data_IF_806377226423
#
_entry.id   IF_806377226423
#
_cell.length_a   1.000
_cell.length_b   1.000
_cell.length_c   1.000
_cell.angle_alpha   90.00
_cell.angle_beta   90.00
_cell.angle_gamma   90.00
#
_symmetry.space_group_name_H-M   'P 1'
#
loop_
_entity.id
_entity.type
_entity.pdbx_description
1 polymer ?
#
# COMPACT_ATOMS: atom_id res chain seq x y z
N UNK A 1 -4.53 -0.90 4.17
CA UNK A 1 -4.76 -1.88 5.34
C UNK A 1 -4.16 -3.51 5.08
N UNK A 2 -3.42 -3.81 5.90
CA UNK A 2 -3.52 -5.51 5.52
C UNK A 2 -3.87 -6.78 6.31
N UNK A 3 -4.27 -7.88 5.63
CA UNK A 3 -4.78 -8.97 6.53
C UNK A 3 -4.32 -9.93 5.79
N UNK A 4 -4.35 -11.14 6.16
CA UNK A 4 -4.73 -12.74 5.86
C UNK A 4 -5.93 -13.29 5.68
N UNK A 5 -6.62 -13.60 4.42
CA UNK A 5 -7.39 -14.10 3.93
C UNK A 5 -7.39 -15.39 4.56
N UNK A 6 -8.71 -16.30 4.97
CA UNK A 6 -8.86 -17.55 5.36
C UNK A 6 -8.21 -18.63 5.14
N UNK A 7 -7.40 -18.28 3.82
CA UNK A 7 -6.16 -19.53 3.36
C UNK A 7 -4.96 -19.33 3.86
N UNK A 8 -4.64 -17.88 4.85
CA UNK A 8 -3.50 -17.30 5.22
C UNK A 8 -2.58 -16.80 3.79
N UNK A 9 -3.46 -16.26 2.87
CA UNK A 9 -2.86 -15.16 1.91
C UNK A 9 -2.96 -14.05 2.53
N UNK A 10 -1.77 -13.38 2.18
CA UNK A 10 -1.73 -12.01 2.17
C UNK A 10 -2.50 -11.09 1.38
N UNK A 11 -3.29 -9.96 2.20
CA UNK A 11 -4.58 -9.25 1.13
C UNK A 11 -3.81 -7.60 1.79
N UNK A 12 -3.84 -7.41 0.59
CA UNK A 12 -4.02 -5.87 0.44
C UNK A 12 -5.18 -4.92 0.16
N UNK A 13 -5.47 -3.87 1.18
CA UNK A 13 -6.86 -3.22 0.48
C UNK A 13 -5.86 -1.35 0.53
N UNK A 14 -6.57 -1.12 -0.27
CA UNK A 14 -5.85 0.64 -0.77
C UNK A 14 -7.37 1.66 -0.65
N UNK A 15 -7.59 1.75 0.61
CA UNK A 15 -8.31 2.95 1.11
C UNK A 15 -7.88 4.41 1.11
N UNK A 16 -8.81 4.95 -0.07
CA UNK A 16 -8.33 6.36 0.15
C UNK A 16 -9.53 7.64 1.09
N UNK A 17 -9.45 9.01 1.20
CA UNK A 17 -10.17 9.22 1.79
C UNK A 17 -10.80 10.42 0.52
N UNK A 18 -11.86 10.71 0.79
CA UNK A 18 -12.57 11.38 -0.25
C UNK A 18 -12.63 13.13 0.30
N UNK A 19 -13.18 13.82 -0.48
CA UNK A 19 -13.53 15.45 -0.12
C UNK A 19 -14.14 15.46 1.25
N UNK A 20 -14.94 14.39 1.26
CA UNK A 20 -15.79 14.64 2.76
C UNK A 20 -15.21 13.81 3.94
N UNK A 21 -13.98 13.29 3.65
CA UNK A 21 -13.36 12.85 4.85
C UNK A 21 -14.03 11.23 4.72
N UNK A 22 -14.64 10.46 3.67
CA UNK A 22 -15.07 9.31 4.04
C UNK A 22 -13.90 8.11 3.19
N UNK A 23 -14.24 7.09 4.33
CA UNK A 23 -13.60 6.62 3.55
C UNK A 23 -13.94 5.21 1.89
N UNK A 24 -12.65 5.28 1.00
CA UNK A 24 -13.10 4.70 0.29
C UNK A 24 -12.27 3.61 -0.61
N UNK A 25 -13.05 2.55 -0.72
CA UNK A 25 -11.87 1.96 -1.38
C UNK A 25 -11.95 1.47 -2.43
N UNK A 26 -10.47 1.87 -2.90
CA UNK A 26 -9.38 1.99 -4.45
C UNK A 26 -9.35 1.01 -4.91
N UNK A 27 -9.06 -0.09 -4.59
CA UNK A 27 -8.63 -1.22 -4.80
C UNK A 27 -8.32 -2.37 -3.70
N UNK A 28 -7.96 -3.62 -4.38
CA UNK A 28 -7.35 -4.49 -3.58
C UNK A 28 -6.27 -5.44 -3.98
N UNK A 29 -5.86 -6.25 -3.58
CA UNK A 29 -4.32 -7.39 -4.11
C UNK A 29 -4.17 -8.27 -3.50
N UNK A 30 -4.34 -9.58 -3.76
CA UNK A 30 -4.14 -10.82 -3.42
C UNK A 30 -2.76 -11.54 -3.38
N UNK A 31 -1.65 -11.84 -2.78
CA UNK A 31 -0.64 -12.10 -3.33
C UNK A 31 -0.14 -13.13 -2.67
N UNK A 32 0.87 -13.85 -3.10
CA UNK A 32 1.22 -15.03 -2.89
C UNK A 32 2.26 -15.13 -1.41
N UNK A 33 2.78 -14.03 -1.25
CA UNK A 33 3.78 -14.14 0.14
C UNK A 33 4.10 -12.52 0.36
N UNK A 34 4.59 -12.53 1.35
CA UNK A 34 5.14 -11.29 2.38
C UNK A 34 6.59 -10.75 1.67
N UNK A 35 7.10 -10.78 0.67
CA UNK A 35 8.03 -10.11 0.48
C UNK A 35 7.84 -9.00 -0.61
N UNK A 36 8.96 -8.34 -0.43
CA UNK A 36 9.18 -6.82 -1.25
C UNK A 36 8.75 -6.45 -2.40
N UNK A 37 9.33 -7.70 -3.25
CA UNK A 37 9.09 -7.59 -4.59
C UNK A 37 7.40 -7.95 -4.61
N UNK A 38 6.57 -8.64 -3.80
CA UNK A 38 5.43 -8.71 -3.98
C UNK A 38 4.69 -7.56 -4.37
N UNK A 39 5.06 -6.62 -3.16
CA UNK A 39 4.66 -5.35 -2.56
C UNK A 39 5.42 -4.44 -3.75
N UNK A 40 6.23 -4.48 -4.29
CA UNK A 40 6.42 -3.58 -5.23
C UNK A 40 6.15 -3.75 -6.49
N UNK A 41 5.14 -4.97 -6.87
CA UNK A 41 4.71 -5.40 -7.94
C UNK A 41 2.98 -4.67 -7.89
N UNK A 42 2.43 -4.85 -6.62
CA UNK A 42 1.38 -4.42 -6.49
C UNK A 42 1.36 -3.07 -6.53
N UNK A 43 2.40 -2.44 -5.52
CA UNK A 43 2.35 -0.52 -5.78
C UNK A 43 2.23 -0.20 -7.36
N UNK A 44 3.43 -0.95 -8.32
CA UNK A 44 3.67 -0.57 -9.84
C UNK A 44 2.00 -0.74 -10.39
N UNK A 45 1.30 -1.77 -9.91
CA UNK A 45 -0.18 -1.54 -11.08
C UNK A 45 -0.97 -0.68 -10.21
N UNK A 46 -1.06 -0.48 -8.84
CA UNK A 46 -2.27 0.73 -7.99
C UNK A 46 -1.72 1.85 -8.72
N UNK A 47 -0.45 2.33 -8.95
CA UNK A 47 -0.21 3.42 -9.44
C UNK A 47 -0.19 3.56 -11.23
N UNK A 48 -0.45 2.66 -12.02
CA UNK A 48 -0.52 2.69 -13.48
C UNK A 48 -2.12 3.02 -13.21
N UNK A 49 -2.77 2.46 -12.82
CA UNK A 49 -4.14 2.48 -12.75
C UNK A 49 -4.92 3.73 -12.17
N UNK A 50 -4.00 4.50 -11.24
CA UNK A 50 -4.24 5.92 -10.85
C UNK A 50 -3.89 6.76 -11.44
N UNK A 51 -2.74 6.77 -12.24
CA UNK A 51 -2.12 7.51 -12.95
C UNK A 51 -0.68 8.70 -12.28
N UNK A 52 -1.43 9.16 -10.91
CA UNK A 52 -0.13 9.69 -9.73
C UNK A 52 -0.26 8.52 -8.28
N UNK A 53 0.65 8.94 -7.74
CA UNK A 53 1.64 9.08 -6.23
C UNK A 53 0.14 9.61 -5.60
N UNK A 54 -0.07 8.76 -4.22
CA UNK A 54 -0.35 9.54 -3.15
C UNK A 54 0.48 10.73 -2.58
N UNK A 55 -0.34 11.74 -2.48
CA UNK A 55 0.71 12.68 -1.39
C UNK A 55 0.75 11.61 -0.10
N UNK A 56 -0.13 10.91 0.82
CA UNK A 56 0.39 10.08 1.94
C UNK A 56 0.26 9.18 1.68
N UNK A 57 0.66 8.17 2.31
CA UNK A 57 0.35 6.35 2.38
C UNK A 57 0.49 6.14 3.97
N UNK A 58 -0.27 5.08 4.80
CA UNK A 58 -0.19 4.70 5.81
C UNK A 58 -0.49 3.59 5.58
N UNK A 59 0.64 2.63 6.34
CA UNK A 59 0.59 1.08 6.56
C UNK A 59 0.90 0.58 7.60
N UNK A 60 0.66 -0.64 7.88
CA UNK A 60 1.23 -1.05 8.64
C UNK A 60 2.98 -1.00 8.86
N UNK A 61 3.31 -1.51 10.34
CA UNK A 61 4.51 -1.40 10.31
C UNK A 61 6.05 -2.55 9.90
N UNK A 62 5.14 -3.32 8.42
CA UNK A 62 5.64 -3.88 7.66
C UNK A 62 7.09 -3.41 6.77
N UNK A 63 7.95 -4.27 7.54
CA UNK A 63 9.61 -3.59 6.36
C UNK A 63 9.48 -4.28 5.38
N UNK A 64 9.19 -5.13 4.91
CA UNK A 64 9.10 -5.13 3.20
C UNK A 64 7.91 -4.66 2.64
N UNK A 65 7.08 -3.60 3.08
CA UNK A 65 6.06 -2.82 2.60
C UNK A 65 6.81 -1.47 2.47
N UNK A 66 7.42 -1.13 3.77
CA UNK A 66 8.25 0.13 3.67
C UNK A 66 9.26 0.37 2.48
N UNK A 67 9.75 -1.00 2.34
CA UNK A 67 10.58 -0.64 1.33
C UNK A 67 10.38 -0.75 0.01
N UNK A 68 9.11 -1.47 -0.17
CA UNK A 68 8.68 -1.36 -1.45
C UNK A 68 8.39 0.38 -1.93
N UNK A 69 7.94 0.92 -0.70
CA UNK A 69 7.08 2.33 -0.67
C UNK A 69 8.19 3.07 -1.15
N UNK A 70 9.17 3.06 -0.51
CA UNK A 70 10.91 3.74 -0.98
C UNK A 70 11.00 3.77 -2.48
N UNK A 71 10.91 2.43 -2.73
CA UNK A 71 11.28 1.76 -4.11
C UNK A 71 10.33 1.93 -5.23
N UNK A 72 8.82 2.76 -5.00
CA UNK A 72 7.94 2.60 -5.86
C UNK A 72 7.31 3.75 -6.39
N UNK A 73 7.19 4.00 -4.87
CA UNK A 73 6.57 6.05 -4.25
C UNK A 73 7.41 6.73 -3.85
N UNK A 74 8.52 7.21 -3.93
CA UNK A 74 9.94 7.58 -3.33
C UNK A 74 8.89 8.88 -2.47
N UNK A 75 8.34 9.98 -3.65
CA UNK A 75 8.06 11.47 -3.41
C UNK A 75 6.87 10.92 -1.89
N UNK A 76 6.09 10.11 -2.09
CA UNK A 76 4.92 9.64 -1.42
C UNK A 76 5.22 9.73 0.37
N UNK A 77 4.75 10.49 0.77
CA UNK A 77 4.78 10.96 2.59
C UNK A 77 4.30 9.54 3.31
N UNK A 78 5.03 9.13 4.26
CA UNK A 78 4.70 7.88 5.25
C UNK A 78 4.50 7.90 6.63
N UNK A 79 3.68 8.38 6.94
CA UNK A 79 3.23 8.77 8.58
C UNK A 79 3.49 7.94 9.18
N UNK A 80 4.04 8.03 10.66
CA UNK A 80 4.14 7.33 11.51
C UNK A 80 5.38 5.93 11.12
N UNK A 81 5.73 5.56 10.00
CA UNK A 81 6.98 4.92 9.89
C UNK A 81 8.29 5.73 10.44
N UNK A 82 8.59 5.92 12.02
CA UNK A 82 9.51 6.04 12.43
C UNK A 82 10.50 7.09 12.18
N UNK A 83 10.04 8.39 12.51
CA UNK A 83 10.87 9.66 11.63
C UNK A 83 11.64 9.45 10.97
N UNK A 84 11.78 10.39 9.87
CA UNK A 84 12.44 11.06 8.83
C UNK A 84 11.94 11.68 7.33
#
# INVERSE_FOLDING_TARGET
>A
MYSRNKHGLPFASFVGVNHHGKSTLLGCALMGNEKICCFEWVFKQWLRCMGSPPQAIITDQCKSMFGAIKNVLPDTRHPGAYDT
#
